data_IF_065031574689
#
_entry.id   IF_065031574689
#
_cell.length_a   1.000
_cell.length_b   1.000
_cell.length_c   1.000
_cell.angle_alpha   90.00
_cell.angle_beta   90.00
_cell.angle_gamma   90.00
#
_symmetry.space_group_name_H-M   'P 1'
#
loop_
_entity.id
_entity.type
_entity.pdbx_description
1 polymer ?
#
# COMPACT_ATOMS: atom_id res chain seq x y z
N UNK A 1 -11.35 -14.30 -0.60
CA UNK A 1 -10.57 -13.06 0.69
C UNK A 1 -9.57 -13.37 1.32
N UNK A 2 -9.38 -14.65 1.45
CA UNK A 2 -8.19 -14.86 2.22
C UNK A 2 -6.39 -14.96 1.40
N UNK A 3 -6.91 -15.01 0.26
CA UNK A 3 -5.89 -14.59 -0.74
C UNK A 3 -4.89 -13.79 -0.76
N UNK A 4 -6.20 -12.58 -0.79
CA UNK A 4 -6.14 -11.32 -1.07
C UNK A 4 -5.69 -10.52 0.22
N UNK A 5 -6.04 -11.04 1.46
CA UNK A 5 -5.59 -10.36 2.71
C UNK A 5 -4.57 -10.95 3.46
N UNK A 6 -3.83 -12.20 2.75
CA UNK A 6 -2.75 -12.47 2.99
C UNK A 6 -1.19 -11.84 1.82
N UNK A 7 -1.96 -11.22 1.00
CA UNK A 7 -1.10 -10.53 -0.36
C UNK A 7 -1.01 -9.13 0.08
N UNK A 8 -1.63 -8.63 0.30
CA UNK A 8 -2.09 -7.44 0.34
C UNK A 8 -1.90 -6.77 2.11
N UNK A 9 -1.28 -5.72 2.59
CA UNK A 9 -1.74 -5.31 4.07
C UNK A 9 -3.05 -4.95 4.76
N UNK A 10 -3.89 -5.66 4.55
CA UNK A 10 -5.26 -5.87 4.04
C UNK A 10 -6.00 -6.31 5.74
N UNK A 11 -5.31 -6.17 6.58
CA UNK A 11 -5.12 -7.23 7.98
C UNK A 11 -5.95 -5.91 8.90
N UNK A 12 -5.53 -4.81 8.73
CA UNK A 12 -6.76 -4.04 9.41
C UNK A 12 -7.90 -3.82 9.20
N UNK A 13 -9.29 -4.62 9.50
CA UNK A 13 -10.36 -4.82 9.21
C UNK A 13 -10.73 -3.09 9.88
N UNK A 14 -10.87 -1.87 9.14
CA UNK A 14 -11.39 -0.61 9.65
C UNK A 14 -13.09 -0.95 10.44
N UNK A 15 -13.37 -0.82 11.75
CA UNK A 15 -14.65 -1.24 12.54
C UNK A 15 -15.14 -0.18 12.16
N UNK A 16 -16.13 -0.56 10.96
CA UNK A 16 -17.15 0.17 10.12
C UNK A 16 -17.22 1.50 10.47
N UNK A 17 -16.24 2.71 10.61
CA UNK A 17 -16.30 4.36 10.79
C UNK A 17 -15.48 4.24 9.89
N UNK A 18 -16.15 5.43 9.34
CA UNK A 18 -15.42 6.27 8.11
C UNK A 18 -13.58 6.63 8.62
N UNK A 19 -13.80 7.02 9.83
CA UNK A 19 -12.74 7.73 10.61
C UNK A 19 -11.35 6.30 10.39
N UNK A 20 -11.57 5.42 10.73
CA UNK A 20 -11.40 4.15 10.42
C UNK A 20 -10.43 3.98 9.37
N UNK A 21 -11.29 4.52 8.04
CA UNK A 21 -10.47 4.42 6.92
C UNK A 21 -9.34 5.04 6.17
N UNK A 22 -9.89 6.67 7.50
CA UNK A 22 -9.24 7.46 6.90
C UNK A 22 -7.89 7.18 7.43
N UNK A 23 -7.79 6.93 8.79
CA UNK A 23 -6.67 6.69 9.76
C UNK A 23 -5.89 5.70 8.59
N UNK A 24 -6.84 4.81 8.12
CA UNK A 24 -5.30 3.53 7.81
C UNK A 24 -5.28 4.42 6.28
N UNK A 25 -5.64 4.69 5.64
CA UNK A 25 -5.32 5.02 4.08
C UNK A 25 -4.01 6.30 4.61
N UNK A 26 -4.26 6.95 5.23
CA UNK A 26 -3.46 7.75 5.90
C UNK A 26 -2.20 7.17 6.42
N UNK A 27 -1.88 6.33 7.21
CA UNK A 27 -0.89 5.10 7.64
C UNK A 27 -0.20 4.51 6.46
N UNK A 28 -1.06 4.16 5.29
CA UNK A 28 -0.61 3.30 3.84
C UNK A 28 -0.01 4.45 3.36
N UNK A 29 -0.40 5.74 2.86
CA UNK A 29 0.18 7.13 2.37
C UNK A 29 1.98 7.45 2.60
N UNK A 30 1.81 7.27 4.01
CA UNK A 30 3.03 7.24 4.89
C UNK A 30 3.99 6.25 4.77
N UNK A 31 3.24 5.34 4.67
CA UNK A 31 4.00 3.75 4.55
C UNK A 31 4.82 3.83 3.28
N UNK A 32 4.00 4.23 2.18
CA UNK A 32 4.37 4.73 0.80
C UNK A 32 5.57 5.65 -0.01
N UNK A 33 5.14 6.67 1.07
CA UNK A 33 6.30 7.58 1.47
C UNK A 33 7.74 7.31 1.79
N UNK A 34 7.53 6.78 3.02
CA UNK A 34 8.79 6.39 3.49
C UNK A 34 9.28 5.03 2.45
N UNK A 35 8.71 4.00 1.99
CA UNK A 35 9.60 3.08 1.32
C UNK A 35 10.04 3.74 -0.10
N UNK A 36 9.27 4.64 -0.68
CA UNK A 36 9.72 5.64 -1.39
C UNK A 36 11.05 6.46 -1.50
N UNK A 37 11.02 7.11 -0.63
CA UNK A 37 12.39 7.54 -0.23
C UNK A 37 13.38 6.98 0.42
N UNK A 38 13.28 5.89 0.82
CA UNK A 38 14.43 4.75 1.01
C UNK A 38 14.70 4.33 -0.38
N UNK A 39 13.66 3.60 -1.24
CA UNK A 39 14.04 3.45 -2.59
C UNK A 39 15.07 4.28 -3.22
N UNK A 40 14.51 5.65 -3.10
CA UNK A 40 15.10 6.60 -3.96
C UNK A 40 16.96 6.96 -3.50
N UNK A 41 16.94 6.93 -1.94
CA UNK A 41 18.17 6.71 -1.74
C UNK A 41 18.97 5.70 -2.01
N UNK A 42 18.17 4.20 -2.18
CA UNK A 42 18.83 3.32 -2.68
C UNK A 42 19.21 3.33 -4.05
N UNK A 43 18.51 4.23 -4.80
CA UNK A 43 18.51 4.57 -6.34
C UNK A 43 19.95 4.92 -6.60
N UNK A 44 20.18 5.94 -6.21
CA UNK A 44 21.81 6.61 -6.38
C UNK A 44 22.74 6.07 -6.81
N UNK A 45 22.61 4.90 -6.32
CA UNK A 45 23.81 3.59 -7.22
C UNK A 45 23.42 3.23 -8.69
N UNK A 46 24.11 3.10 -9.57
CA UNK A 46 23.62 3.02 -10.66
C UNK A 46 23.21 1.86 -11.16
N UNK A 47 23.35 0.54 -10.41
CA UNK A 47 23.27 -0.59 -11.06
C UNK A 47 22.26 -0.81 -10.16
N UNK A 48 21.96 -0.75 -8.90
CA UNK A 48 20.84 -0.82 -8.18
C UNK A 48 19.41 -0.10 -8.40
N UNK A 49 19.49 1.11 -8.93
CA UNK A 49 18.86 1.98 -9.12
C UNK A 49 17.47 1.81 -9.73
N UNK A 50 18.04 1.13 -11.20
CA UNK A 50 16.83 0.22 -11.50
C UNK A 50 16.24 -0.62 -10.88
N UNK A 51 16.72 -1.57 -10.38
CA UNK A 51 16.11 -2.30 -9.55
C UNK A 51 15.26 -2.16 -8.40
N UNK A 52 15.81 -1.02 -8.05
CA UNK A 52 14.91 -0.03 -6.93
C UNK A 52 13.84 0.62 -7.65
N UNK A 53 14.13 0.90 -9.11
CA UNK A 53 13.40 1.67 -9.41
C UNK A 53 12.02 0.91 -9.87
N UNK A 54 12.32 -0.49 -10.31
CA UNK A 54 11.33 -1.22 -11.05
C UNK A 54 10.11 -1.91 -9.52
N UNK A 55 11.22 -2.00 -8.42
CA UNK A 55 10.80 -2.65 -6.98
C UNK A 55 10.02 -1.41 -6.29
N UNK A 56 9.87 -0.10 -6.65
CA UNK A 56 9.66 1.31 -5.59
C UNK A 56 7.86 1.51 -6.70
N UNK A 57 8.04 0.94 -8.26
CA UNK A 57 6.68 1.25 -8.72
C UNK A 57 6.02 0.13 -8.50
N UNK A 58 6.33 -1.44 -8.32
CA UNK A 58 5.86 -2.42 -8.00
C UNK A 58 4.93 -2.24 -6.72
N UNK A 59 5.72 -1.97 -5.65
CA UNK A 59 5.53 -1.07 -3.98
C UNK A 59 4.07 -0.08 -4.42
N UNK A 60 4.31 0.89 -5.06
CA UNK A 60 3.53 1.91 -5.18
C UNK A 60 2.21 1.35 -5.53
N UNK A 61 2.18 0.56 -6.75
CA UNK A 61 1.33 -0.10 -7.17
C UNK A 61 0.53 -1.03 -5.98
N UNK A 62 1.24 -2.25 -5.49
CA UNK A 62 0.94 -2.37 -4.27
C UNK A 62 -0.14 -1.66 -3.30
N UNK A 63 1.14 -0.63 -2.81
CA UNK A 63 0.24 0.59 -2.01
C UNK A 63 -0.94 1.12 -2.43
N UNK A 64 -1.08 1.50 -3.79
CA UNK A 64 -2.06 2.19 -4.45
C UNK A 64 -3.59 1.03 -4.72
N UNK A 65 -3.81 -0.18 -4.68
CA UNK A 65 -4.42 -1.39 -5.04
C UNK A 65 -4.78 -1.99 -3.80
N UNK A 66 -4.18 -1.61 -2.48
CA UNK A 66 -4.51 -2.00 -1.20
C UNK A 66 -5.28 -0.68 0.07
N UNK A 67 -5.39 0.39 -0.81
CA UNK A 67 -5.99 1.46 -0.87
C UNK A 67 -7.15 1.32 -1.49
N UNK A 68 -7.45 0.73 -2.70
CA UNK A 68 -8.78 0.84 -3.59
C UNK A 68 -9.78 -0.31 -2.71
N UNK A 69 -9.19 -1.51 -2.68
CA UNK A 69 -9.51 -2.73 -2.16
C UNK A 69 -10.14 -2.31 -0.76
N UNK A 70 -9.79 -1.38 0.14
CA UNK A 70 -10.04 -1.05 1.25
C UNK A 70 -11.56 -0.32 1.40
N UNK A 71 -11.57 0.44 0.36
CA UNK A 71 -12.77 1.49 -0.25
C UNK A 71 -13.48 0.32 -0.35
N UNK A 72 -13.06 -0.18 -1.32
CA UNK A 72 -14.31 -1.37 -1.78
C UNK A 72 -14.99 -2.48 -0.69
N UNK A 73 -13.98 -2.32 0.33
CA UNK A 73 -14.11 -3.93 1.47
C UNK A 73 -15.29 -3.19 2.42
N UNK A 74 -14.78 -1.56 2.80
CA UNK A 74 -15.46 -0.68 3.28
C UNK A 74 -16.74 -0.18 2.95
N UNK A 75 -16.97 -0.30 1.85
CA UNK A 75 -18.24 -0.45 0.45
C UNK A 75 -19.21 -1.22 0.53
N UNK A 76 -18.62 -2.80 1.56
CA UNK A 76 -19.30 -3.68 1.28
C UNK A 76 -19.40 -4.37 -0.05
N UNK A 77 -18.87 -4.16 -1.00
CA UNK A 77 -18.61 -4.41 -2.46
C UNK A 77 -17.89 -5.78 -2.80
N UNK A 78 -17.28 -5.63 -2.30
CA UNK A 78 -16.37 -6.84 -1.90
C UNK A 78 -16.65 -8.09 -0.71
N UNK A 79 -17.47 -9.14 -1.30
CA UNK A 79 -18.19 -10.28 0.09
C UNK A 79 -17.33 -11.43 0.07
#
# INVERSE_FOLDING_TARGET
>A
MEILKNLFPFSFKPKANWKDLLIWVVVLLIADLVCGVIIGILGHLPLIGWIAGIIGGLLGLYFTVSIVLAVLDFLKVLK
#
